data_IF_449412662889
#
_entry.id   IF_449412662889
#
_cell.length_a   1.000
_cell.length_b   1.000
_cell.length_c   1.000
_cell.angle_alpha   90.00
_cell.angle_beta   90.00
_cell.angle_gamma   90.00
#
_symmetry.space_group_name_H-M   'P 1'
#
loop_
_entity.id
_entity.type
_entity.pdbx_description
1 polymer ?
#
# COMPACT_ATOMS: atom_id res chain seq x y z
N UNK A 1 19.98 6.76 19.41
CA UNK A 1 19.35 5.54 20.39
C UNK A 1 17.84 6.38 20.36
N UNK A 2 17.17 7.58 21.14
CA UNK A 2 16.10 7.81 20.93
C UNK A 2 15.58 8.45 19.43
N UNK A 3 16.41 8.49 18.29
CA UNK A 3 16.13 8.54 17.14
C UNK A 3 15.39 7.46 16.11
N UNK A 4 15.88 6.68 16.49
CA UNK A 4 15.36 5.31 16.28
C UNK A 4 14.78 4.80 17.00
N UNK A 5 13.93 4.66 17.48
CA UNK A 5 12.82 4.31 18.02
C UNK A 5 11.82 5.10 18.04
N UNK A 6 11.76 6.25 17.70
CA UNK A 6 10.92 7.32 17.09
C UNK A 6 10.87 6.79 15.78
N UNK A 7 12.18 7.00 14.72
CA UNK A 7 11.92 6.54 13.72
C UNK A 7 11.26 5.01 13.30
N UNK A 8 11.27 4.11 13.87
CA UNK A 8 10.54 2.88 13.99
C UNK A 8 9.37 2.89 14.23
N UNK A 9 8.86 3.80 15.53
CA UNK A 9 7.60 4.12 15.97
C UNK A 9 6.72 4.71 14.31
N UNK A 10 7.04 5.43 14.16
CA UNK A 10 6.70 6.85 12.69
C UNK A 10 6.61 5.44 11.60
N UNK A 11 7.67 4.31 11.66
CA UNK A 11 7.33 3.86 10.25
C UNK A 11 5.98 2.54 9.80
N UNK A 12 6.38 2.16 11.66
CA UNK A 12 5.42 1.15 11.92
C UNK A 12 4.08 1.32 11.91
N UNK A 13 3.69 2.99 12.45
CA UNK A 13 2.34 3.71 12.36
C UNK A 13 1.66 4.04 10.84
N UNK A 14 2.71 4.52 10.12
CA UNK A 14 3.18 4.85 8.35
C UNK A 14 2.46 3.44 8.07
N UNK A 15 3.17 2.72 8.08
CA UNK A 15 2.67 1.35 7.28
C UNK A 15 1.50 0.63 7.86
N UNK A 16 0.74 0.72 9.00
CA UNK A 16 -0.43 0.26 9.34
C UNK A 16 -1.59 1.09 8.45
N UNK A 17 -1.10 2.45 8.63
CA UNK A 17 -2.31 3.88 8.13
C UNK A 17 -2.43 3.24 6.26
N UNK A 18 -1.14 2.84 6.10
CA UNK A 18 -0.77 2.54 4.38
C UNK A 18 -2.17 1.52 3.98
N UNK A 19 -1.40 0.71 4.76
CA UNK A 19 -2.63 -1.27 4.41
C UNK A 19 -3.69 -0.97 4.96
N UNK A 20 -4.24 -0.08 5.98
CA UNK A 20 -5.28 0.04 6.39
C UNK A 20 -6.18 0.70 5.38
N UNK A 21 -5.54 2.02 4.72
CA UNK A 21 -5.93 2.85 3.62
C UNK A 21 -6.17 2.01 2.37
N UNK A 22 -5.49 0.98 1.35
CA UNK A 22 -4.57 0.41 0.49
C UNK A 22 -6.14 -0.31 0.51
N UNK A 23 -6.48 -1.55 1.89
CA UNK A 23 -7.92 -2.55 1.94
C UNK A 23 -9.08 -1.98 1.03
N UNK A 24 -9.73 -0.88 1.76
CA UNK A 24 -10.97 -0.40 1.09
C UNK A 24 -10.68 -0.11 -0.61
N UNK A 25 -9.73 0.45 -0.82
CA UNK A 25 -9.18 0.96 -2.31
C UNK A 25 -9.26 -0.13 -3.47
N UNK A 26 -8.85 -1.22 -3.17
CA UNK A 26 -9.03 -3.10 -3.72
C UNK A 26 -10.19 -3.06 -3.57
N UNK A 27 -10.80 -3.06 -2.48
CA UNK A 27 -12.20 -3.69 -2.74
C UNK A 27 -13.39 -2.89 -3.52
N UNK A 28 -12.53 -1.46 -3.48
CA UNK A 28 -13.71 -0.78 -4.54
C UNK A 28 -13.33 -0.82 -6.08
N UNK A 29 -11.87 -1.31 -6.37
CA UNK A 29 -11.55 -1.40 -8.06
C UNK A 29 -12.23 -2.98 -8.15
N UNK A 30 -11.96 -4.16 -6.69
CA UNK A 30 -13.05 -4.92 -7.04
C UNK A 30 -14.21 -4.96 -8.00
N UNK A 31 -14.86 -4.22 -7.04
CA UNK A 31 -16.67 -3.51 -7.28
C UNK A 31 -16.72 -3.27 -8.68
N UNK A 32 -15.54 -2.37 -8.98
CA UNK A 32 -15.85 -1.53 -10.33
C UNK A 32 -15.12 -2.44 -11.65
N UNK A 33 -14.31 -3.41 -11.43
CA UNK A 33 -13.55 -3.74 -12.54
C UNK A 33 -14.32 -5.85 -12.60
N UNK A 34 -14.70 -6.17 -11.39
CA UNK A 34 -14.78 -7.79 -11.62
C UNK A 34 -16.75 -8.00 -11.78
N UNK A 35 -16.93 -7.92 -13.01
CA UNK A 35 -18.44 -8.44 -12.76
C UNK A 35 -19.33 -8.99 -11.75
N UNK A 36 -20.37 -8.57 -11.56
CA UNK A 36 -21.32 -9.22 -10.07
C UNK A 36 -20.04 -9.32 -8.87
N UNK A 37 -19.31 -8.99 -8.62
CA UNK A 37 -18.82 -8.35 -6.87
C UNK A 37 -19.44 -7.63 -6.46
N UNK A 38 -20.09 -6.64 -7.13
CA UNK A 38 -20.52 -5.52 -6.53
C UNK A 38 -22.14 -6.02 -5.99
N UNK A 39 -22.62 -6.65 -7.11
CA UNK A 39 -23.79 -7.22 -6.57
C UNK A 39 -24.09 -8.54 -5.55
N UNK A 40 -23.30 -8.92 -5.40
CA UNK A 40 -22.24 -9.82 -4.55
C UNK A 40 -22.39 -9.30 -3.09
N UNK A 41 -21.84 -8.31 -3.36
CA UNK A 41 -21.10 -7.63 -1.98
C UNK A 41 -22.30 -6.22 -1.48
N UNK A 42 -22.99 -6.09 -2.53
CA UNK A 42 -24.01 -5.05 -2.07
C UNK A 42 -23.38 -3.51 -1.84
N UNK A 43 -22.01 -3.85 -2.20
CA UNK A 43 -21.11 -2.32 -2.31
C UNK A 43 -20.88 -2.33 -0.85
N UNK A 44 -21.22 -3.52 0.02
CA UNK A 44 -20.08 -3.49 1.39
C UNK A 44 -18.72 -3.81 1.62
N UNK A 45 -17.39 -3.06 2.16
CA UNK A 45 -16.52 -3.97 2.35
C UNK A 45 -16.40 -4.77 3.63
N UNK A 46 -16.46 -5.81 3.54
CA UNK A 46 -16.91 -7.00 4.63
C UNK A 46 -14.96 -6.58 5.32
N UNK A 47 -15.46 -6.81 6.77
CA UNK A 47 -14.50 -6.53 7.64
C UNK A 47 -13.30 -7.71 7.39
N UNK A 48 -12.92 -8.60 6.80
CA UNK A 48 -12.30 -10.02 6.64
C UNK A 48 -10.98 -9.24 5.21
N UNK A 49 -12.08 -7.88 4.81
CA UNK A 49 -10.99 -7.12 3.32
C UNK A 49 -9.49 -6.91 4.57
N UNK A 50 -9.31 -6.26 5.59
CA UNK A 50 -8.68 -5.41 6.44
C UNK A 50 -7.29 -7.01 6.52
N UNK A 51 -7.99 -8.08 6.72
CA UNK A 51 -6.93 -9.17 7.16
C UNK A 51 -6.44 -9.69 5.59
N UNK A 52 -6.66 -9.21 4.53
CA UNK A 52 -5.76 -9.63 3.36
C UNK A 52 -4.71 -9.20 3.15
N UNK A 53 -3.57 -9.85 3.22
CA UNK A 53 -2.09 -9.30 3.01
C UNK A 53 -1.84 -8.69 1.88
N UNK A 54 -1.09 -7.27 2.11
CA UNK A 54 -0.91 -6.38 0.80
C UNK A 54 -0.15 -7.68 -0.27
N UNK A 55 0.79 -8.70 0.00
CA UNK A 55 1.08 -9.49 -0.87
C UNK A 55 0.04 -10.00 -1.74
N UNK A 56 -0.87 -10.38 -1.09
CA UNK A 56 -2.12 -11.28 -2.01
C UNK A 56 -2.96 -10.16 -2.96
N UNK A 57 -3.16 -8.76 -2.51
CA UNK A 57 -3.43 -7.96 -3.55
C UNK A 57 -2.92 -7.44 -4.34
N UNK A 58 -1.64 -7.80 -4.47
CA UNK A 58 -0.69 -7.37 -5.40
C UNK A 58 -0.52 -8.40 -6.42
N UNK A 59 -0.60 -9.97 -5.87
CA UNK A 59 -0.42 -11.33 -6.73
C UNK A 59 -2.08 -11.32 -7.71
N UNK A 60 -3.11 -10.66 -6.57
CA UNK A 60 -4.19 -10.73 -7.49
C UNK A 60 -4.41 -9.78 -8.60
N UNK A 61 -3.52 -8.91 -8.66
CA UNK A 61 -3.86 -7.72 -9.65
C UNK A 61 -2.97 -8.05 -10.67
N UNK A 62 -1.69 -8.75 -10.51
CA UNK A 62 -0.86 -9.20 -11.38
C UNK A 62 -0.98 -10.05 -12.56
N UNK A 63 -1.70 -11.16 -11.18
CA UNK A 63 -2.58 -12.28 -11.98
C UNK A 63 -3.42 -11.85 -13.55
N UNK A 64 -4.15 -10.45 -13.16
CA UNK A 64 -4.92 -9.71 -14.08
C UNK A 64 -4.50 -9.04 -15.10
N UNK A 65 -3.09 -8.91 -15.20
CA UNK A 65 -2.33 -8.14 -15.88
C UNK A 65 -3.06 -6.16 -15.45
N UNK A 66 -3.21 -6.45 -14.26
CA UNK A 66 -4.09 -4.81 -13.86
C UNK A 66 -3.15 -4.34 -12.77
N UNK A 67 -2.06 -4.17 -12.61
CA UNK A 67 -1.18 -3.38 -12.37
C UNK A 67 0.61 -3.41 -13.32
N UNK A 68 0.86 -2.20 -12.99
CA UNK A 68 1.82 -1.65 -13.63
C UNK A 68 3.36 -1.76 -13.09
N UNK A 69 4.06 -2.75 -14.04
CA UNK A 69 5.17 -3.44 -13.20
C UNK A 69 6.42 -2.64 -12.49
N UNK A 70 6.35 -1.43 -12.64
CA UNK A 70 6.86 -0.15 -11.53
C UNK A 70 5.95 -0.27 -10.23
N UNK A 71 4.71 -0.15 -10.29
CA UNK A 71 3.60 0.13 -9.17
C UNK A 71 3.94 -1.21 -8.32
N UNK A 72 3.63 -2.62 -9.20
CA UNK A 72 4.42 -3.77 -8.64
C UNK A 72 5.77 -4.09 -8.13
N UNK A 73 6.68 -3.99 -8.97
CA UNK A 73 7.93 -3.69 -7.99
C UNK A 73 8.16 -2.96 -7.08
N UNK A 74 7.37 -1.62 -6.54
CA UNK A 74 7.55 -0.78 -5.30
C UNK A 74 7.14 -1.29 -4.38
N UNK A 75 5.70 -2.01 -4.81
CA UNK A 75 5.12 -2.92 -3.48
C UNK A 75 5.51 -3.70 -2.91
N UNK A 76 6.14 -4.66 -4.02
CA UNK A 76 7.54 -6.32 -3.82
C UNK A 76 8.24 -5.63 -2.76
N UNK A 77 8.63 -4.51 -3.16
CA UNK A 77 9.81 -4.09 -2.19
C UNK A 77 9.59 -3.44 -0.72
N UNK A 78 8.50 -2.79 -1.11
CA UNK A 78 8.37 -2.13 0.23
C UNK A 78 8.03 -3.13 1.08
N UNK A 79 6.67 -4.35 0.53
CA UNK A 79 6.22 -5.72 1.50
C UNK A 79 7.99 -6.12 2.40
N UNK A 80 9.08 -6.51 1.76
CA UNK A 80 10.55 -6.75 2.08
C UNK A 80 10.97 -6.01 2.80
N UNK A 81 10.52 -4.59 2.64
CA UNK A 81 11.44 -3.80 3.72
C UNK A 81 10.79 -3.73 5.09
N UNK A 82 9.18 -3.91 5.22
CA UNK A 82 8.68 -3.50 5.92
C UNK A 82 8.49 -5.21 6.82
N UNK A 83 8.51 -5.71 6.36
CA UNK A 83 8.91 -7.35 6.82
C UNK A 83 10.30 -7.42 7.69
N UNK A 84 11.32 -6.85 7.01
CA UNK A 84 12.72 -6.80 7.30
C UNK A 84 12.61 -5.93 8.57
N UNK A 85 12.32 -4.11 8.87
CA UNK A 85 12.22 -3.98 9.72
C UNK A 85 11.21 -4.19 10.65
N UNK A 86 10.50 -4.98 10.50
CA UNK A 86 9.22 -5.31 11.39
C UNK A 86 9.44 -7.16 12.17
N UNK A 87 10.13 -7.98 11.57
CA UNK A 87 10.14 -9.81 11.84
C UNK A 87 11.62 -9.52 11.94
N UNK A 88 12.40 -9.37 10.86
CA UNK A 88 14.00 -10.27 10.32
C UNK A 88 14.78 -9.05 11.02
N UNK A 89 14.84 -7.80 10.76
CA UNK A 89 16.20 -6.82 11.17
C UNK A 89 17.14 -7.28 12.90
N UNK A 90 16.39 -7.54 14.23
CA UNK A 90 17.41 -8.04 14.95
C UNK A 90 17.44 -9.40 14.69
N UNK A 91 17.00 -10.14 13.55
CA UNK A 91 17.19 -11.85 13.84
C UNK A 91 18.54 -11.30 12.99
N UNK A 92 18.87 -10.39 11.73
CA UNK A 92 19.78 -10.41 11.22
C UNK A 92 20.71 -9.70 11.45
N UNK A 93 21.00 -8.57 12.05
CA UNK A 93 21.43 -6.92 12.92
C UNK A 93 22.24 -7.02 14.04
N UNK A 94 21.19 -8.72 14.96
CA UNK A 94 21.25 -8.06 16.28
C UNK A 94 20.53 -6.94 16.97
N UNK A 95 20.54 -6.93 18.43
CA UNK A 95 20.12 -6.13 19.00
C UNK A 95 21.36 -5.04 18.98
N UNK A 96 21.42 -3.68 18.30
CA UNK A 96 22.11 -2.86 18.68
C UNK A 96 22.95 -2.30 19.94
N UNK A 97 23.86 -2.74 20.39
CA UNK A 97 24.15 -2.04 22.36
C UNK A 97 24.47 -0.67 21.89
N UNK A 98 24.21 -0.11 23.15
CA UNK A 98 23.82 1.09 23.42
C UNK A 98 24.71 1.91 22.79
N UNK A 99 26.03 1.70 22.68
CA UNK A 99 27.42 2.32 21.86
C UNK A 99 27.80 2.33 20.55
N UNK A 100 26.55 1.84 20.23
CA UNK A 100 26.96 1.13 18.62
C UNK A 100 26.30 2.27 17.94
N UNK A 101 26.59 3.83 17.48
CA UNK A 101 26.05 4.64 17.25
C UNK A 101 25.72 4.23 15.61
N UNK A 102 26.49 3.41 14.82
CA UNK A 102 26.28 2.86 13.18
C UNK A 102 25.31 2.05 13.20
N UNK A 103 25.49 0.75 14.46
CA UNK A 103 23.98 -0.22 14.22
C UNK A 103 22.88 0.69 14.40
N UNK A 104 22.97 2.09 15.88
CA UNK A 104 21.65 2.78 15.77
C UNK A 104 21.14 3.62 14.55
N UNK A 105 22.41 4.33 13.88
CA UNK A 105 21.94 4.75 12.68
C UNK A 105 21.12 3.72 11.12
N UNK A 106 21.68 2.74 11.15
CA UNK A 106 21.21 2.35 10.15
C UNK A 106 19.81 1.58 10.36
N UNK A 107 20.00 1.05 11.60
CA UNK A 107 17.75 1.06 11.49
C UNK A 107 17.00 1.94 12.06
N UNK A 108 17.47 3.37 12.15
CA UNK A 108 17.03 4.29 12.11
C UNK A 108 16.94 5.03 10.26
N UNK A 109 17.96 4.41 9.34
CA UNK A 109 17.80 5.30 8.24
C UNK A 109 16.54 3.69 7.63
N UNK A 110 17.06 2.47 7.84
CA UNK A 110 16.14 1.91 7.38
C UNK A 110 14.68 1.99 7.81
N UNK A 111 14.42 2.34 8.68
CA UNK A 111 13.11 2.74 9.21
C UNK A 111 12.69 3.88 8.80
N UNK A 112 13.19 4.80 8.66
CA UNK A 112 12.95 6.21 7.91
C UNK A 112 12.47 5.83 6.58
N UNK A 113 13.22 5.45 5.78
CA UNK A 113 12.73 5.11 4.44
C UNK A 113 11.80 4.11 3.76
N UNK A 114 11.83 3.23 5.31
CA UNK A 114 10.20 2.48 5.10
C UNK A 114 8.78 3.18 5.18
N UNK A 115 8.96 4.23 6.21
CA UNK A 115 8.29 4.85 6.61
C UNK A 115 7.91 5.83 5.50
N UNK A 116 8.64 6.34 4.83
CA UNK A 116 8.69 7.51 3.73
C UNK A 116 8.32 6.66 2.61
N UNK A 117 8.63 5.70 2.22
CA UNK A 117 7.64 4.65 1.23
C UNK A 117 6.00 4.56 1.13
N UNK A 118 5.79 3.97 2.58
CA UNK A 118 4.51 3.58 3.20
C UNK A 118 4.00 4.71 2.46
N UNK A 119 4.13 6.86 3.47
CA UNK A 119 3.81 8.01 3.06
C UNK A 119 3.17 8.11 1.58
N UNK A 120 4.79 7.38 0.78
CA UNK A 120 4.48 8.04 -0.42
C UNK A 120 3.22 6.81 -1.44
N UNK A 121 3.38 5.94 -1.18
CA UNK A 121 2.62 4.85 -1.32
C UNK A 121 1.22 5.04 -1.34
N UNK A 122 0.48 5.64 -0.28
CA UNK A 122 -0.29 6.16 0.36
C UNK A 122 -0.59 7.46 -0.29
N UNK A 123 -0.66 8.55 -0.48
CA UNK A 123 -0.20 9.75 -1.40
C UNK A 123 -0.67 9.34 -2.84
N UNK A 124 0.57 8.52 -3.41
CA UNK A 124 -0.12 7.92 -4.74
C UNK A 124 -1.54 7.47 -4.90
N UNK A 125 -1.87 6.33 -3.95
CA UNK A 125 -3.16 5.53 -4.11
C UNK A 125 -4.51 6.43 -3.85
N UNK A 126 -4.06 7.57 -2.69
CA UNK A 126 -5.46 8.28 -2.20
C UNK A 126 -5.23 9.38 -3.13
N UNK A 127 -4.49 10.03 -3.67
CA UNK A 127 -4.11 11.73 -4.72
C UNK A 127 -5.37 11.26 -6.01
N UNK A 128 -5.04 9.72 -6.34
CA UNK A 128 -5.64 9.08 -7.48
C UNK A 128 -7.28 9.26 -7.12
N UNK A 129 -7.21 8.47 -6.08
CA UNK A 129 -8.84 8.38 -6.09
C UNK A 129 -9.34 9.67 -5.94
N UNK A 130 -8.64 11.16 -5.00
CA UNK A 130 -9.20 12.25 -4.97
C UNK A 130 -9.79 12.53 -6.27
N UNK A 131 -8.44 12.34 -7.55
CA UNK A 131 -8.84 12.83 -8.89
C UNK A 131 -9.91 12.19 -9.39
N UNK A 132 -10.24 11.01 -9.35
CA UNK A 132 -11.11 10.22 -10.32
C UNK A 132 -12.62 9.66 -9.47
N UNK A 133 -12.53 9.60 -8.25
CA UNK A 133 -14.05 9.21 -7.72
C UNK A 133 -14.85 10.38 -7.73
N UNK A 134 -15.47 10.45 -9.31
CA UNK A 134 -16.44 11.50 -9.09
C UNK A 134 -17.76 10.67 -9.31
N UNK A 135 -18.63 10.16 -8.05
CA UNK A 135 -19.87 9.91 -7.70
C UNK A 135 -20.85 9.82 -8.79
N UNK A 136 -21.46 11.21 -9.53
CA UNK A 136 -22.12 11.79 -10.27
C UNK A 136 -21.77 11.23 -11.68
N UNK A 137 -20.44 11.25 -11.86
CA UNK A 137 -19.32 10.06 -13.55
C UNK A 137 -19.86 9.08 -13.60
N UNK A 138 -19.39 8.64 -12.45
CA UNK A 138 -19.55 7.02 -11.70
C UNK A 138 -21.06 6.62 -12.79
N UNK A 139 -22.28 6.76 -12.93
CA UNK A 139 -23.50 6.56 -12.41
C UNK A 139 -23.85 7.37 -14.16
N UNK A 140 -23.39 8.26 -14.26
CA UNK A 140 -23.65 8.51 -15.62
C UNK A 140 -23.30 7.36 -16.71
N UNK A 141 -21.61 7.22 -16.78
CA UNK A 141 -20.87 6.45 -17.29
C UNK A 141 -20.22 5.55 -16.64
N UNK A 142 -20.55 4.43 -16.48
CA UNK A 142 -19.79 3.67 -15.75
C UNK A 142 -18.81 2.97 -16.65
N UNK A 143 -18.60 2.98 -17.81
CA UNK A 143 -17.37 1.77 -18.12
C UNK A 143 -16.12 3.09 -18.50
N UNK A 144 -16.37 4.30 -18.87
CA UNK A 144 -15.53 4.97 -18.50
C UNK A 144 -14.71 5.29 -17.08
N UNK A 145 -15.65 5.31 -15.95
CA UNK A 145 -15.72 5.52 -14.66
C UNK A 145 -14.42 3.86 -14.20
N UNK A 146 -14.67 3.02 -14.89
CA UNK A 146 -14.46 1.80 -14.57
C UNK A 146 -13.20 1.84 -15.20
N UNK A 147 -12.75 2.41 -16.32
CA UNK A 147 -11.52 2.31 -16.97
C UNK A 147 -10.15 3.29 -16.55
N UNK A 148 -10.98 4.41 -15.73
CA UNK A 148 -10.22 5.63 -14.75
C UNK A 148 -9.70 5.03 -13.56
N UNK A 149 -10.75 3.98 -13.17
CA UNK A 149 -10.19 3.42 -11.86
C UNK A 149 -9.49 2.20 -12.33
N UNK A 150 -9.37 1.32 -13.06
CA UNK A 150 -8.41 0.60 -13.61
C UNK A 150 -7.11 1.33 -13.78
N UNK A 151 -6.81 2.50 -14.34
CA UNK A 151 -5.66 3.00 -14.89
C UNK A 151 -4.60 3.66 -13.31
N UNK A 152 -5.48 3.37 -12.45
CA UNK A 152 -4.84 3.62 -10.70
C UNK A 152 -3.21 2.67 -10.14
N UNK A 153 -3.98 1.17 -11.21
CA UNK A 153 -2.86 0.25 -10.89
C UNK A 153 -2.43 0.14 -12.44
N UNK A 154 -2.66 0.65 -13.74
CA UNK A 154 -2.16 0.44 -14.83
C UNK A 154 -0.95 1.78 -15.52
N UNK A 155 -1.16 2.37 -15.23
CA UNK A 155 -0.41 3.98 -15.16
C UNK A 155 -0.18 4.82 -14.23
N UNK A 156 1.56 4.76 -14.14
CA UNK A 156 1.68 5.98 -13.21
C UNK A 156 1.58 7.72 -13.84
N UNK A 157 1.57 8.53 -12.58
CA UNK A 157 1.16 10.25 -12.44
C UNK A 157 1.68 10.35 -13.75
N UNK A 158 0.76 11.09 -14.38
CA UNK A 158 0.78 12.00 -15.82
C UNK A 158 1.16 13.53 -14.69
N UNK A 159 2.37 13.88 -14.03
CA UNK A 159 2.35 15.32 -12.77
C UNK A 159 1.66 16.65 -14.61
#
# INVERSE_FOLDING_TARGET
MTAAFASVGRAVWLCQVFEASLAPIYEFFKMNVQPGYFQKTGGYVAGGAYKNPLKNIVKELSARGNIDPTVESRLEKYIEDRHLLVHRWFIQNGWPKDESVEAWKALESHATAVGDEAQDLMHYFTGYIVKHAEPGRAQANPDEYSARISSLFREPPQE
#
